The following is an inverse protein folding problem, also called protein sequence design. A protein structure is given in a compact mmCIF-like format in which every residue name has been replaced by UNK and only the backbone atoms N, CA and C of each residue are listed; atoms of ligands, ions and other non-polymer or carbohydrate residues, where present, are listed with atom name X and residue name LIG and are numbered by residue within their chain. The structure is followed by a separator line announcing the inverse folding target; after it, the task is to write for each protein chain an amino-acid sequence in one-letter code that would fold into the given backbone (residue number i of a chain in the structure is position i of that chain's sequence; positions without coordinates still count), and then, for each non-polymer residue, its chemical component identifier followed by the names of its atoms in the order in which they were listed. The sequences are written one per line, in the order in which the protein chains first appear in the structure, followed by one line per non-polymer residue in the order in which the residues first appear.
data_IF_882689156103
#
_entry.id   IF_882689156103
#
_cell.length_a   1.000
_cell.length_b   1.000
_cell.length_c   1.000
_cell.angle_alpha   90.00
_cell.angle_beta   90.00
_cell.angle_gamma   90.00
#
_symmetry.space_group_name_H-M   'P 1'
#
loop_
_entity.id
_entity.type
_entity.pdbx_description
1 polymer ?
#
# COMPACT_ATOMS: atom_id res chain seq x y z
N UNK A 1 6.95 -19.44 -23.86
CA UNK A 1 5.42 -18.91 -23.12
C UNK A 1 5.01 -19.64 -22.60
N UNK A 2 4.13 -19.27 -21.44
CA UNK A 2 3.75 -19.64 -20.27
C UNK A 2 2.35 -19.82 -20.42
N UNK A 3 1.94 -20.80 -19.56
CA UNK A 3 0.32 -20.78 -19.52
C UNK A 3 -0.47 -19.79 -18.77
N UNK A 4 0.33 -18.97 -18.07
CA UNK A 4 -0.27 -17.68 -17.49
C UNK A 4 -0.74 -17.99 -16.13
N UNK A 5 -1.36 -19.43 -15.31
CA UNK A 5 -1.75 -19.57 -14.02
C UNK A 5 -0.35 -18.59 -13.40
N UNK A 6 0.53 -19.47 -13.46
CA UNK A 6 1.51 -18.82 -12.12
C UNK A 6 1.81 -17.29 -12.36
N UNK A 7 1.87 -16.94 -13.53
CA UNK A 7 1.84 -15.39 -13.70
C UNK A 7 0.60 -14.42 -13.30
N UNK A 8 -0.78 -15.09 -13.42
CA UNK A 8 -1.70 -14.92 -13.06
C UNK A 8 -1.96 -14.57 -11.42
N UNK A 9 -1.00 -14.69 -10.73
CA UNK A 9 -1.01 -14.80 -9.32
C UNK A 9 -0.08 -13.43 -8.87
N UNK A 10 0.75 -12.79 -9.61
CA UNK A 10 1.75 -11.73 -9.60
C UNK A 10 1.48 -10.87 -10.73
N UNK A 11 0.70 -10.75 -11.34
CA UNK A 11 0.43 -10.13 -12.71
C UNK A 11 0.43 -9.14 -12.41
N UNK A 12 0.43 -8.12 -11.76
CA UNK A 12 0.24 -6.87 -11.18
C UNK A 12 1.71 -6.16 -11.63
N UNK A 13 1.97 -5.22 -12.92
CA UNK A 13 3.64 -4.58 -12.99
C UNK A 13 3.63 -3.31 -12.11
N UNK A 14 4.37 -3.14 -10.73
CA UNK A 14 4.26 -2.44 -10.05
C UNK A 14 5.31 -1.19 -9.97
N UNK A 15 5.55 -0.21 -9.86
CA UNK A 15 6.34 1.01 -9.57
C UNK A 15 7.42 0.79 -8.89
N UNK A 16 7.17 0.51 -7.99
CA UNK A 16 7.73 0.00 -6.60
C UNK A 16 6.92 -0.61 -5.57
N UNK A 17 7.60 -1.66 -4.65
CA UNK A 17 7.09 -2.49 -3.75
C UNK A 17 8.34 -2.11 -2.45
N UNK A 18 7.25 -1.48 -1.53
CA UNK A 18 7.67 -0.65 -0.23
C UNK A 18 7.71 -2.10 0.69
N UNK A 19 8.49 -2.45 1.04
CA UNK A 19 8.41 -3.67 2.24
C UNK A 19 8.52 -2.96 3.85
N UNK A 20 7.29 -3.03 4.24
CA UNK A 20 6.89 -2.16 5.35
C UNK A 20 7.07 -3.39 6.64
N UNK A 21 7.64 -2.49 7.68
CA UNK A 21 8.19 -2.77 8.83
C UNK A 21 7.50 -2.15 9.92
N UNK A 22 8.11 -2.37 11.38
CA UNK A 22 7.56 -1.03 12.29
C UNK A 22 8.31 -1.38 13.41
N UNK A 23 8.25 -0.28 14.07
CA UNK A 23 8.65 0.04 15.65
C UNK A 23 7.71 -0.01 16.53
N UNK A 24 7.95 -1.36 17.50
CA UNK A 24 6.64 -0.94 18.10
C UNK A 24 5.23 -0.47 17.90
N UNK A 25 4.50 -0.05 18.39
CA UNK A 25 3.19 0.30 17.99
C UNK A 25 2.95 1.99 17.90
N UNK A 26 4.03 2.69 17.58
CA UNK A 26 4.17 4.13 17.67
C UNK A 26 4.44 4.16 15.79
N UNK A 27 4.82 3.44 14.94
CA UNK A 27 5.28 3.81 13.52
C UNK A 27 5.55 2.57 12.49
N UNK A 28 5.63 2.93 11.30
CA UNK A 28 6.06 1.88 10.16
C UNK A 28 7.30 2.68 9.91
N UNK A 29 8.00 1.85 9.08
CA UNK A 29 8.93 1.89 8.46
C UNK A 29 9.15 1.48 6.94
N UNK A 30 9.58 2.04 6.34
CA UNK A 30 9.10 1.20 4.57
C UNK A 30 10.48 1.26 4.08
N UNK A 31 10.95 0.12 3.86
CA UNK A 31 12.40 -0.24 2.96
C UNK A 31 12.54 -0.82 1.80
N UNK A 32 13.29 -0.52 0.34
CA UNK A 32 14.37 0.13 1.23
C UNK A 32 14.56 1.75 0.95
N UNK A 33 13.57 2.23 0.31
CA UNK A 33 13.83 3.33 -0.04
C UNK A 33 14.00 4.79 0.76
N UNK A 34 13.06 4.39 2.05
CA UNK A 34 12.97 5.38 3.23
C UNK A 34 14.09 5.01 4.31
N UNK A 35 14.06 5.92 5.18
CA UNK A 35 14.82 5.79 6.34
C UNK A 35 13.33 6.87 7.66
N UNK A 36 13.76 6.28 8.88
CA UNK A 36 13.08 6.88 9.51
C UNK A 36 11.48 5.72 10.26
N UNK A 37 11.06 6.61 10.57
CA UNK A 37 9.83 6.37 11.34
C UNK A 37 8.12 7.28 10.38
N UNK A 38 7.11 6.38 10.50
CA UNK A 38 6.49 7.34 9.65
C UNK A 38 6.73 8.17 8.51
N UNK A 39 7.42 7.55 7.17
CA UNK A 39 8.31 8.44 6.78
C UNK A 39 6.93 9.11 5.48
N UNK A 40 7.29 10.11 5.34
CA UNK A 40 6.42 10.50 3.89
C UNK A 40 7.11 9.92 2.58
N UNK A 41 6.04 9.64 2.22
CA UNK A 41 6.49 8.67 0.71
C UNK A 41 6.11 8.98 -0.45
N UNK A 42 6.58 8.72 -1.39
CA UNK A 42 6.39 9.63 -2.28
C UNK A 42 5.77 8.83 -3.57
N UNK A 43 4.67 8.71 -4.49
CA UNK A 43 3.91 8.30 -5.54
C UNK A 43 3.48 8.43 -6.86
N UNK A 44 3.52 7.95 -7.44
CA UNK A 44 3.03 9.16 -9.05
C UNK A 44 1.60 8.58 -8.99
N UNK A 45 0.92 9.50 -9.97
CA UNK A 45 -0.51 9.35 -10.29
C UNK A 45 -0.11 7.99 -11.62
N UNK A 46 -1.35 7.41 -11.65
CA UNK A 46 -1.58 6.17 -12.72
C UNK A 46 -0.47 5.29 -12.80
N UNK A 47 0.09 5.15 -11.74
CA UNK A 47 1.10 3.63 -11.21
C UNK A 47 0.45 2.95 -10.04
N UNK A 48 1.04 1.46 -10.35
CA UNK A 48 0.76 0.79 -9.09
C UNK A 48 1.67 0.57 -8.81
N UNK A 49 1.46 0.93 -7.27
CA UNK A 49 2.44 0.40 -5.94
C UNK A 49 1.93 -0.50 -4.78
N UNK A 50 3.34 -1.44 -4.40
CA UNK A 50 2.45 -2.58 -3.49
C UNK A 50 3.50 -2.69 -2.57
N UNK A 51 2.81 -2.85 -1.32
CA UNK A 51 3.50 -2.94 -0.13
C UNK A 51 3.55 -4.55 0.80
N UNK A 52 4.75 -4.80 1.25
CA UNK A 52 5.00 -6.27 1.18
C UNK A 52 4.69 -5.88 3.04
N UNK A 53 3.83 -6.55 3.66
CA UNK A 53 3.56 -6.05 4.91
C UNK A 53 3.94 -7.50 5.87
N UNK A 54 4.59 -8.66 5.70
CA UNK A 54 5.08 -9.79 6.40
C UNK A 54 5.90 -9.12 7.48
N UNK A 55 6.79 -7.71 7.33
CA UNK A 55 7.61 -7.36 8.41
C UNK A 55 6.63 -6.40 9.25
N UNK A 56 5.74 -6.18 9.22
CA UNK A 56 4.70 -5.43 9.89
C UNK A 56 3.47 -6.33 10.65
N UNK A 57 3.66 -7.68 11.03
CA UNK A 57 2.51 -8.50 11.17
C UNK A 57 1.76 -7.67 12.84
N UNK A 58 0.67 -7.83 12.42
CA UNK A 58 -0.15 -7.41 14.04
C UNK A 58 0.01 -6.36 13.60
N UNK A 59 -0.17 -5.26 12.95
CA UNK A 59 -0.18 -4.19 12.38
C UNK A 59 -1.12 -3.74 11.33
N UNK A 60 -2.63 -3.99 11.06
CA UNK A 60 -3.55 -3.56 10.20
C UNK A 60 -3.06 -2.88 9.40
N UNK A 61 -2.53 -2.65 8.46
CA UNK A 61 -1.88 -1.34 7.10
C UNK A 61 -3.54 -1.06 6.24
N UNK A 62 -3.54 -0.01 6.20
CA UNK A 62 -4.46 0.86 5.33
C UNK A 62 -3.84 1.95 4.52
N UNK A 63 -4.31 2.11 3.24
CA UNK A 63 -4.78 3.32 2.94
C UNK A 63 -6.20 4.20 2.98
N UNK A 64 -5.49 5.81 3.28
CA UNK A 64 -6.72 6.57 3.70
C UNK A 64 -6.63 7.46 2.44
N UNK A 65 -7.51 8.01 2.30
CA UNK A 65 -7.75 9.72 1.55
C UNK A 65 -6.97 10.81 2.77
N UNK A 66 -7.15 11.72 1.93
CA UNK A 66 -6.55 13.18 2.87
C UNK A 66 -7.94 13.26 3.96
N UNK A 67 -9.26 12.83 3.89
CA UNK A 67 -10.08 13.40 5.00
C UNK A 67 -9.63 11.87 6.06
N UNK A 68 -8.65 10.94 5.66
CA UNK A 68 -8.71 9.93 6.50
C UNK A 68 -9.60 8.84 6.16
N UNK A 69 -10.55 8.41 5.36
CA UNK A 69 -11.26 7.75 5.24
C UNK A 69 -10.83 6.55 4.39
N UNK A 70 -10.85 5.50 4.48
CA UNK A 70 -10.33 4.33 4.20
C UNK A 70 -10.37 4.24 2.66
N UNK A 71 -9.89 3.71 1.60
CA UNK A 71 -9.97 3.33 0.49
C UNK A 71 -10.37 2.31 -0.03
N UNK A 72 -11.46 2.03 -0.64
CA UNK A 72 -12.50 0.99 -0.61
C UNK A 72 -13.34 0.16 -1.78
N UNK A 73 -12.00 1.32 -2.84
CA UNK A 73 -12.62 0.88 -4.61
C UNK A 73 -12.23 -0.25 -5.01
N UNK A 74 -12.68 -1.13 -5.23
CA UNK A 74 -12.35 -2.40 -5.51
C UNK A 74 -11.35 -2.77 -7.14
N UNK A 75 -11.53 -0.95 -7.80
CA UNK A 75 -10.75 -0.92 -8.86
C UNK A 75 -9.20 -0.38 -8.83
N UNK A 76 -9.30 -0.11 -7.39
CA UNK A 76 -7.75 0.67 -6.94
C UNK A 76 -7.43 -0.60 -6.03
N UNK A 77 -7.54 -1.02 -5.13
CA UNK A 77 -6.59 -1.77 -4.11
C UNK A 77 -7.43 -3.22 -4.11
N UNK A 78 -6.05 -3.57 -3.83
CA UNK A 78 -6.59 -5.42 -4.15
C UNK A 78 -5.03 -5.73 -2.80
N UNK A 79 -5.31 -6.81 -2.46
CA UNK A 79 -4.30 -7.79 -1.33
C UNK A 79 -4.42 -9.51 -1.58
N UNK A 80 -3.25 -9.60 -1.66
CA UNK A 80 -2.88 -10.95 -1.91
C UNK A 80 -2.51 -11.58 -0.68
N UNK A 81 -3.11 -12.91 -0.33
CA UNK A 81 -2.39 -12.99 0.78
C UNK A 81 -1.13 -13.73 1.07
N UNK A 82 -0.94 -14.37 2.24
CA UNK A 82 0.74 -15.25 1.73
C UNK A 82 0.32 -16.65 1.31
N UNK A 83 -0.90 -17.32 1.02
CA UNK A 83 -1.54 -18.08 0.95
C UNK A 83 -2.08 -18.00 -0.85
N UNK A 84 -1.83 -16.92 -1.25
CA UNK A 84 -2.24 -17.02 -2.71
C UNK A 84 -3.69 -15.86 -2.60
N UNK A 85 -4.41 -16.20 -1.82
CA UNK A 85 -5.82 -15.21 -1.84
C UNK A 85 -5.85 -14.20 -1.80
N UNK A 86 -6.50 -13.87 -3.00
CA UNK A 86 -7.01 -12.55 -3.36
C UNK A 86 -8.20 -12.20 -3.04
N UNK A 87 -8.01 -10.58 -2.56
CA UNK A 87 -9.17 -9.60 -1.77
C UNK A 87 -9.09 -8.29 -2.91
N UNK A 88 -10.14 -7.75 -2.80
CA UNK A 88 -10.73 -6.02 -3.35
C UNK A 88 -11.26 -5.82 -2.60
N UNK A 89 -11.34 -4.20 -2.80
CA UNK A 89 -11.76 -2.85 -2.15
C UNK A 89 -11.86 -2.82 -0.43
N UNK A 90 -12.92 -3.15 0.33
CA UNK A 90 -12.71 -2.87 1.38
C UNK A 90 -12.02 -4.58 2.10
N UNK A 91 -11.98 -5.51 1.85
CA UNK A 91 -11.28 -6.54 2.03
C UNK A 91 -10.21 -6.65 2.02
N UNK A 92 -9.26 -5.47 0.99
CA UNK A 92 -7.91 -5.75 1.06
C UNK A 92 -7.30 -4.92 2.23
N UNK A 93 -8.24 -3.98 2.79
CA UNK A 93 -7.29 -2.78 3.92
C UNK A 93 -7.74 -3.51 5.32
N UNK A 94 -6.60 -3.10 5.84
CA UNK A 94 -6.12 -3.98 7.32
C UNK A 94 -5.48 -4.96 7.44
N UNK A 95 -5.02 -5.35 6.61
CA UNK A 95 -4.16 -6.73 6.36
C UNK A 95 -2.75 -6.14 7.21
N UNK A 96 -2.03 -7.57 7.71
CA UNK A 96 -0.77 -7.22 8.23
C UNK A 96 -0.07 -8.29 8.05
N UNK A 97 -0.43 -9.15 6.70
CA UNK A 97 0.59 -9.97 5.75
C UNK A 97 0.45 -10.28 4.27
N UNK A 98 1.27 -10.46 3.57
CA UNK A 98 1.04 -10.54 2.26
C UNK A 98 1.51 -8.84 1.48
N UNK A 99 0.63 -9.32 0.54
CA UNK A 99 0.66 -7.96 -0.08
C UNK A 99 -0.16 -7.15 -0.20
N UNK A 100 -0.15 -5.69 -0.32
CA UNK A 100 -1.38 -4.65 -0.54
C UNK A 100 -1.06 -4.17 -1.75
N UNK A 101 -1.98 -4.42 -2.89
CA UNK A 101 -1.37 -3.22 -4.30
C UNK A 101 -2.43 -2.36 -4.36
N UNK A 102 -2.24 -1.09 -4.56
CA UNK A 102 -2.91 0.26 -5.00
C UNK A 102 -2.30 1.21 -5.99
N UNK A 103 -3.71 0.59 -7.17
CA UNK A 103 -3.20 0.90 -8.58
C UNK A 103 -3.85 2.93 -8.49
N UNK A 104 -3.24 3.33 -8.57
CA UNK A 104 -3.48 4.74 -7.91
C UNK A 104 -4.09 6.06 -9.23
N UNK A 105 -4.99 6.69 -8.82
CA UNK A 105 -5.75 6.78 -10.60
C UNK A 105 -5.02 8.00 -10.97
N UNK A 106 -5.22 8.31 -12.22
CA UNK A 106 -4.25 9.49 -12.99
C UNK A 106 -5.02 10.60 -12.28
N UNK A 107 -6.00 10.67 -11.99
CA UNK A 107 -6.28 11.94 -11.07
C UNK A 107 -6.30 12.46 -9.80
N UNK A 108 -5.75 11.84 -9.36
CA UNK A 108 -5.46 11.58 -7.86
C UNK A 108 -3.66 12.20 -7.64
N UNK A 109 -3.52 13.38 -6.46
CA UNK A 109 -2.67 14.07 -6.65
C UNK A 109 -3.07 14.79 -4.71
N UNK A 110 -1.62 15.02 -4.43
CA UNK A 110 -1.64 15.65 -2.83
C UNK A 110 -1.34 14.62 -2.06
N UNK A 111 -2.11 14.83 -0.77
CA UNK A 111 -1.51 14.04 0.48
C UNK A 111 -2.78 12.94 0.27
N UNK A 112 -2.36 12.00 0.69
CA UNK A 112 -2.79 10.56 1.28
C UNK A 112 -1.90 10.40 2.44
N UNK A 113 -2.22 9.19 2.87
CA UNK A 113 -2.06 8.88 3.97
C UNK A 113 -2.11 7.02 4.32
N UNK A 114 -1.23 6.80 5.24
CA UNK A 114 -1.32 5.27 5.63
C UNK A 114 -1.25 5.26 7.07
N UNK A 115 -1.77 4.19 7.41
CA UNK A 115 -2.53 3.86 8.94
C UNK A 115 -2.68 2.42 9.42
N UNK A 116 -2.45 2.42 10.43
CA UNK A 116 -2.65 1.17 11.12
C UNK A 116 -3.58 1.37 11.82
N UNK A 117 -4.73 0.64 11.75
CA UNK A 117 -6.01 0.33 11.90
C UNK A 117 -6.21 0.16 13.67
N UNK A 118 -4.86 -0.32 14.31
CA UNK A 118 -5.17 -1.07 15.31
C UNK A 118 -4.44 0.48 16.39
N UNK A 119 -3.31 1.28 15.91
CA UNK A 119 -2.53 2.02 16.42
C UNK A 119 -2.73 3.60 15.79
N UNK A 120 -3.56 4.57 16.06
CA UNK A 120 -3.58 5.55 16.09
C UNK A 120 -2.23 6.63 15.64
N UNK A 121 -1.19 6.47 16.63
CA UNK A 121 0.51 7.01 16.14
C UNK A 121 0.64 6.36 15.13
N UNK A 122 0.53 5.22 13.84
CA UNK A 122 0.96 4.39 13.17
C UNK A 122 0.67 5.41 11.90
N UNK A 123 0.69 6.38 11.61
CA UNK A 123 0.34 7.27 10.30
C UNK A 123 1.40 7.79 10.10
N UNK A 124 0.77 8.23 8.35
CA UNK A 124 2.43 8.48 7.94
C UNK A 124 1.42 9.30 6.68
N UNK A 125 1.74 10.28 5.89
CA UNK A 125 1.69 10.66 4.49
C UNK A 125 2.45 10.12 3.35
N UNK A 126 1.39 9.71 2.29
CA UNK A 126 1.69 9.52 1.18
C UNK A 126 1.30 10.67 0.35
N UNK A 127 2.41 10.97 -0.73
CA UNK A 127 2.35 12.46 -1.56
C UNK A 127 2.40 11.73 -3.19
N UNK A 128 1.15 12.18 -3.89
CA UNK A 128 0.82 11.91 -5.10
C UNK A 128 1.71 12.82 -5.80
N UNK A 129 1.92 12.04 -6.63
CA UNK A 129 2.95 13.63 -7.44
C UNK A 129 2.37 13.00 -9.23
N UNK A 130 1.68 13.83 -9.40
CA UNK A 130 1.52 13.79 -11.53
C UNK A 130 2.23 13.62 -12.01
N UNK A 131 2.02 13.29 -12.96
CA UNK A 131 3.57 12.99 -14.40
C UNK A 131 3.27 14.32 -15.08
N UNK A 132 2.73 14.72 -14.77
CA UNK A 132 2.59 16.68 -15.45
C UNK A 132 3.26 17.66 -14.40
N UNK A 133 3.47 16.84 -13.30
CA UNK A 133 4.41 17.87 -11.89
C UNK A 133 5.63 17.58 -11.99
N UNK A 134 6.29 17.16 -12.81
CA UNK A 134 7.54 16.76 -12.82
C UNK A 134 8.27 17.15 -14.06
#
# INVERSE_FOLDING_TARGET
NYTGTTIDKITENTLVEFQVGNVGTQSYNFFPHYSGQNPTIYVMSGTTVSFKLDGAQGHPFAIQDPTGTTITDATQIFHVQTNGNKTTGSLAQGRSEGVLYWRIPETYSGGYRYQCTAHPAMVGSIQIKRFSQI
#
